data_IF_936433232274
#
_entry.id   IF_936433232274
#
_cell.length_a   1.000
_cell.length_b   1.000
_cell.length_c   1.000
_cell.angle_alpha   90.00
_cell.angle_beta   90.00
_cell.angle_gamma   90.00
#
_symmetry.space_group_name_H-M   'P 1'
#
loop_
_entity.id
_entity.type
_entity.pdbx_description
1 polymer ?
#
# COMPACT_ATOMS: atom_id res chain seq x y z
N UNK A 1 52.90 -40.62 34.78
CA UNK A 1 51.66 -41.67 34.36
C UNK A 1 50.60 -41.28 34.55
N UNK A 2 49.46 -40.58 33.51
CA UNK A 2 48.43 -39.92 34.10
C UNK A 2 47.51 -41.25 34.67
N UNK A 3 46.85 -40.58 36.16
CA UNK A 3 45.81 -41.86 36.81
C UNK A 3 44.28 -41.33 35.92
N UNK A 4 43.89 -41.97 35.33
CA UNK A 4 42.94 -42.45 34.76
C UNK A 4 41.52 -42.09 35.81
N UNK A 5 41.00 -41.50 36.33
CA UNK A 5 39.64 -41.55 36.84
C UNK A 5 38.68 -42.10 35.93
N UNK A 6 38.40 -43.15 36.12
CA UNK A 6 36.96 -43.48 35.32
C UNK A 6 36.26 -43.42 36.27
N UNK A 7 34.82 -42.79 35.52
CA UNK A 7 33.44 -42.94 36.57
C UNK A 7 32.46 -44.43 36.24
N UNK A 8 31.62 -44.86 36.98
CA UNK A 8 30.60 -45.72 36.47
C UNK A 8 29.75 -45.15 35.23
N UNK A 9 29.78 -45.82 34.01
CA UNK A 9 29.26 -45.66 33.09
C UNK A 9 28.48 -46.76 31.87
N UNK A 10 27.88 -47.10 31.43
CA UNK A 10 26.58 -47.63 30.84
C UNK A 10 26.18 -47.13 29.83
N UNK A 11 25.10 -47.97 28.76
CA UNK A 11 23.70 -47.58 28.06
C UNK A 11 22.76 -46.89 29.01
N UNK A 12 21.90 -46.14 28.92
CA UNK A 12 20.50 -46.18 28.96
C UNK A 12 19.72 -47.38 29.66
N UNK A 13 19.88 -48.28 28.49
CA UNK A 13 19.39 -49.70 28.73
C UNK A 13 20.29 -50.26 29.79
N UNK A 14 21.36 -50.64 29.78
CA UNK A 14 22.10 -51.16 30.77
C UNK A 14 21.80 -50.45 32.28
N UNK A 15 22.01 -49.44 32.10
CA UNK A 15 21.51 -48.81 33.49
C UNK A 15 20.23 -49.05 33.95
N UNK A 16 19.39 -48.93 33.08
CA UNK A 16 17.69 -49.13 34.02
C UNK A 16 17.42 -50.74 33.94
N UNK A 17 18.34 -51.97 33.09
CA UNK A 17 18.35 -53.44 33.52
C UNK A 17 18.80 -53.62 34.82
N UNK A 18 20.09 -53.17 35.22
CA UNK A 18 20.87 -53.08 36.50
C UNK A 18 19.95 -52.54 37.59
N UNK A 19 19.42 -51.50 37.43
CA UNK A 19 19.00 -50.26 38.29
C UNK A 19 19.51 -50.15 39.39
N UNK A 20 20.73 -49.88 39.63
CA UNK A 20 21.64 -49.77 40.85
C UNK A 20 21.33 -49.02 42.35
N UNK A 21 21.16 -48.67 43.23
CA UNK A 21 21.20 -47.29 44.10
C UNK A 21 22.71 -47.25 43.75
N UNK A 22 23.11 -45.63 43.82
CA UNK A 22 24.06 -45.16 43.93
C UNK A 22 24.46 -44.66 44.91
N UNK A 23 25.76 -44.79 45.28
CA UNK A 23 26.18 -43.76 46.58
C UNK A 23 25.97 -42.57 46.90
N UNK A 24 25.79 -41.68 48.18
CA UNK A 24 25.59 -40.33 48.07
C UNK A 24 26.78 -39.74 47.13
N UNK A 25 26.67 -38.87 46.58
CA UNK A 25 27.54 -38.19 45.28
C UNK A 25 28.28 -38.85 44.39
N UNK A 26 28.03 -40.32 44.43
CA UNK A 26 28.47 -41.16 43.34
C UNK A 26 28.11 -40.42 41.80
N UNK A 27 29.08 -40.33 40.92
CA UNK A 27 28.73 -39.53 39.83
C UNK A 27 28.53 -40.73 38.46
N UNK A 28 27.10 -40.97 37.71
CA UNK A 28 27.16 -42.24 37.05
C UNK A 28 26.86 -41.25 35.74
N UNK A 29 27.20 -42.29 34.54
CA UNK A 29 26.84 -41.43 33.45
C UNK A 29 26.25 -42.89 32.21
N UNK A 30 25.14 -42.18 31.32
CA UNK A 30 24.72 -42.91 30.18
C UNK A 30 25.61 -42.56 28.79
N UNK A 31 26.21 -43.50 28.40
CA UNK A 31 27.27 -43.41 27.34
C UNK A 31 26.77 -42.76 25.79
N UNK A 32 25.15 -43.19 25.84
CA UNK A 32 24.51 -43.33 24.66
C UNK A 32 23.68 -42.01 24.56
N UNK A 33 23.32 -41.35 25.36
CA UNK A 33 22.00 -40.17 25.79
C UNK A 33 22.75 -39.14 26.06
N UNK A 34 24.38 -39.00 26.61
CA UNK A 34 24.84 -37.60 27.18
C UNK A 34 24.32 -37.19 28.58
N UNK A 35 23.51 -37.93 29.22
CA UNK A 35 23.05 -37.77 30.31
C UNK A 35 23.48 -38.55 31.67
N UNK A 36 23.22 -38.07 33.01
CA UNK A 36 24.37 -38.52 34.01
C UNK A 36 23.31 -37.81 35.58
N UNK A 37 23.49 -38.95 36.16
CA UNK A 37 23.11 -38.64 37.61
C UNK A 37 24.06 -39.08 38.49
N UNK A 38 23.77 -38.26 40.03
CA UNK A 38 24.52 -38.12 41.44
C UNK A 38 23.95 -38.66 42.19
N UNK A 39 24.21 -40.13 42.85
CA UNK A 39 23.66 -40.49 43.56
C UNK A 39 23.20 -40.05 45.13
N UNK A 40 21.87 -40.34 45.20
CA UNK A 40 21.44 -39.72 47.04
C UNK A 40 21.79 -40.87 48.37
N UNK A 41 22.33 -41.94 47.69
CA UNK A 41 22.41 -42.95 48.71
C UNK A 41 21.28 -44.34 48.87
N UNK A 42 20.37 -43.56 48.53
CA UNK A 42 19.23 -44.42 48.93
C UNK A 42 17.94 -44.87 47.62
N UNK A 43 18.02 -43.89 46.62
CA UNK A 43 17.07 -43.96 45.32
C UNK A 43 17.69 -44.82 44.05
N UNK A 44 17.17 -45.83 43.34
CA UNK A 44 17.78 -46.77 42.66
C UNK A 44 17.40 -45.99 41.12
N UNK A 45 18.66 -46.10 40.12
CA UNK A 45 18.86 -45.26 39.14
C UNK A 45 17.41 -44.73 38.25
N UNK A 46 16.43 -45.64 38.69
CA UNK A 46 15.31 -45.66 37.52
C UNK A 46 14.52 -44.28 38.17
N UNK A 47 14.57 -44.53 39.41
CA UNK A 47 13.52 -43.31 39.95
C UNK A 47 14.49 -41.78 40.29
N UNK A 48 15.64 -42.64 39.93
CA UNK A 48 17.25 -41.00 40.69
C UNK A 48 16.84 -40.12 39.57
N UNK A 49 16.55 -39.00 39.50
CA UNK A 49 16.32 -37.85 38.73
C UNK A 49 17.68 -37.61 37.88
N UNK A 50 17.86 -37.13 36.79
CA UNK A 50 19.11 -36.72 36.15
C UNK A 50 19.18 -35.32 36.61
N UNK A 51 21.11 -35.24 36.92
CA UNK A 51 21.46 -33.98 37.13
C UNK A 51 21.92 -32.95 35.55
N UNK A 52 21.88 -31.86 36.26
CA UNK A 52 22.58 -30.82 35.22
C UNK A 52 23.32 -30.03 35.84
N UNK A 53 24.28 -28.98 34.79
CA UNK A 53 25.12 -27.85 35.34
C UNK A 53 23.69 -26.79 35.02
N UNK A 54 24.32 -25.56 35.96
CA UNK A 54 23.11 -24.12 35.49
C UNK A 54 23.98 -24.02 33.65
N UNK A 55 22.39 -23.91 33.15
CA UNK A 55 22.42 -24.00 31.92
C UNK A 55 22.14 -22.12 31.32
N UNK A 56 22.90 -21.43 30.94
CA UNK A 56 22.75 -20.26 30.07
C UNK A 56 22.31 -20.57 28.71
N UNK A 57 22.40 -21.56 28.56
CA UNK A 57 21.39 -22.05 26.88
C UNK A 57 19.65 -21.97 27.17
N UNK A 58 19.21 -21.74 26.12
CA UNK A 58 17.76 -21.84 26.25
C UNK A 58 17.22 -23.16 25.63
N UNK A 59 16.30 -23.88 26.52
CA UNK A 59 16.25 -25.23 26.14
C UNK A 59 15.26 -25.80 24.92
N UNK A 60 15.59 -27.15 24.54
CA UNK A 60 14.88 -27.18 23.10
C UNK A 60 13.31 -27.44 23.64
N UNK A 61 12.78 -27.65 24.80
CA UNK A 61 11.31 -27.45 25.60
C UNK A 61 10.84 -26.83 25.09
N UNK A 62 11.47 -25.08 25.09
CA UNK A 62 10.85 -24.16 24.90
C UNK A 62 11.15 -23.81 23.19
N UNK A 63 11.96 -24.17 22.42
CA UNK A 63 12.08 -23.88 21.27
C UNK A 63 11.84 -25.58 20.31
N UNK A 64 10.43 -25.81 20.49
CA UNK A 64 10.07 -27.15 20.43
C UNK A 64 9.15 -27.61 18.94
N UNK A 65 9.12 -26.29 17.89
CA UNK A 65 7.95 -25.89 17.05
C UNK A 65 8.83 -25.61 16.16
N UNK A 66 8.30 -25.84 14.94
CA UNK A 66 8.81 -24.60 13.12
C UNK A 66 8.22 -22.98 14.06
N UNK A 67 9.04 -21.92 13.62
CA UNK A 67 8.09 -20.85 13.64
C UNK A 67 8.11 -20.13 15.41
N UNK A 68 8.97 -21.12 16.24
CA UNK A 68 8.92 -20.70 17.79
C UNK A 68 9.79 -19.22 17.78
N UNK A 69 8.82 -18.51 18.43
CA UNK A 69 9.62 -17.04 18.94
C UNK A 69 9.53 -17.18 20.72
N UNK A 70 11.05 -17.14 21.19
CA UNK A 70 11.59 -16.44 22.28
C UNK A 70 11.08 -14.96 22.31
N UNK A 71 10.18 -14.70 23.62
CA UNK A 71 10.46 -13.49 24.53
C UNK A 71 10.73 -13.33 25.63
N UNK A 72 11.63 -12.14 25.78
CA UNK A 72 12.42 -12.59 27.75
C UNK A 72 10.79 -11.71 28.07
N UNK A 73 10.65 -12.55 29.50
CA UNK A 73 9.14 -12.10 29.99
C UNK A 73 9.74 -11.31 31.19
N UNK A 74 11.11 -11.74 32.09
CA UNK A 74 11.15 -10.71 33.08
C UNK A 74 13.32 -11.37 33.03
N UNK A 75 13.61 -10.59 34.41
CA UNK A 75 14.65 -11.21 34.91
C UNK A 75 15.14 -13.33 34.45
N UNK A 76 16.47 -13.05 33.68
CA UNK A 76 16.67 -14.66 33.38
C UNK A 76 15.49 -15.17 32.73
N UNK A 77 14.46 -14.90 32.32
CA UNK A 77 12.93 -15.72 32.36
C UNK A 77 12.43 -15.42 30.60
N UNK A 78 12.22 -16.29 30.00
CA UNK A 78 12.03 -16.38 28.99
C UNK A 78 10.61 -17.74 28.21
N UNK A 79 9.60 -17.01 27.55
CA UNK A 79 8.43 -17.67 26.93
C UNK A 79 8.19 -17.84 25.71
N UNK A 80 7.97 -18.78 25.01
CA UNK A 80 7.87 -19.56 23.90
C UNK A 80 6.39 -18.69 23.09
N UNK A 81 6.16 -17.69 22.39
CA UNK A 81 5.34 -17.60 21.52
C UNK A 81 5.13 -17.88 20.32
N UNK A 82 4.34 -18.93 19.91
CA UNK A 82 4.02 -19.87 18.73
C UNK A 82 3.96 -18.99 17.32
N UNK A 83 4.08 -19.56 16.26
CA UNK A 83 4.37 -19.30 14.97
C UNK A 83 3.41 -18.62 15.10
N UNK A 84 2.79 -17.33 13.84
CA UNK A 84 1.09 -17.00 13.61
C UNK A 84 0.83 -17.54 12.61
N UNK A 85 -0.88 -17.30 12.19
CA UNK A 85 -1.42 -17.50 11.29
C UNK A 85 -1.01 -16.69 9.87
N UNK A 86 -1.03 -17.39 8.48
CA UNK A 86 -0.68 -16.23 7.60
C UNK A 86 -1.47 -14.83 7.05
N UNK A 87 -0.72 -13.91 7.36
CA UNK A 87 -1.41 -12.97 7.03
C UNK A 87 -1.20 -11.87 8.15
N UNK A 88 -1.01 -12.69 9.42
CA UNK A 88 -0.67 -11.58 10.80
C UNK A 88 0.98 -11.40 10.90
N UNK A 89 0.84 -9.85 11.66
CA UNK A 89 2.04 -9.43 11.90
C UNK A 89 2.18 -9.49 13.70
N UNK A 90 3.65 -9.90 13.86
CA UNK A 90 4.43 -9.38 14.79
C UNK A 90 4.06 -8.34 15.84
N UNK A 91 3.41 -7.34 16.64
CA UNK A 91 3.28 -6.76 16.91
C UNK A 91 3.26 -6.70 18.92
N UNK A 92 3.95 -5.33 19.34
CA UNK A 92 3.95 -4.90 20.55
C UNK A 92 2.63 -5.35 21.40
N UNK A 93 2.34 -5.72 22.41
CA UNK A 93 1.28 -6.18 23.40
C UNK A 93 1.46 -6.41 24.88
N UNK A 94 1.66 -5.14 25.42
CA UNK A 94 2.70 -5.20 26.53
C UNK A 94 1.81 -5.42 27.59
N UNK A 95 0.28 -6.20 27.73
CA UNK A 95 -0.43 -6.72 28.82
C UNK A 95 -0.81 -8.53 28.58
N UNK A 96 0.27 -8.99 27.85
CA UNK A 96 0.64 -10.36 27.17
C UNK A 96 1.56 -10.66 28.23
N UNK A 97 1.64 -12.21 28.51
CA UNK A 97 3.09 -12.34 29.47
C UNK A 97 4.84 -12.21 28.86
N UNK A 98 4.21 -12.58 27.32
CA UNK A 98 5.38 -12.40 26.21
C UNK A 98 5.50 -10.85 26.00
N UNK A 99 4.88 -10.64 26.17
CA UNK A 99 5.17 -8.73 25.62
C UNK A 99 4.99 -7.91 23.80
N UNK A 100 4.19 -9.41 23.64
CA UNK A 100 4.13 -9.79 21.93
C UNK A 100 2.51 -10.89 21.74
N UNK A 101 2.34 -10.20 20.57
CA UNK A 101 1.26 -11.13 20.45
C UNK A 101 1.02 -10.91 18.61
N UNK A 102 0.53 -12.08 17.63
CA UNK A 102 0.18 -11.86 16.35
C UNK A 102 -1.48 -11.29 16.29
N UNK A 103 -1.51 -10.27 15.34
CA UNK A 103 -2.41 -9.38 15.34
C UNK A 103 -2.50 -9.68 13.39
N UNK A 104 -3.96 -9.85 13.16
CA UNK A 104 -4.13 -9.38 11.71
C UNK A 104 -3.91 -8.37 10.77
N UNK A 105 -3.30 -8.10 10.35
CA UNK A 105 -3.11 -6.86 9.48
C UNK A 105 -4.45 -6.26 8.95
N UNK A 106 -5.22 -5.39 9.53
CA UNK A 106 -6.11 -4.63 8.75
C UNK A 106 -5.63 -3.87 7.71
N UNK A 107 -5.80 -4.30 6.68
CA UNK A 107 -5.76 -3.24 5.45
C UNK A 107 -7.10 -3.28 4.69
N UNK A 108 -7.26 -2.51 4.41
CA UNK A 108 -8.59 -1.96 3.25
C UNK A 108 -8.21 -2.75 1.81
N UNK A 109 -8.71 -3.84 1.64
CA UNK A 109 -8.39 -4.46 0.27
C UNK A 109 -9.97 -3.53 -0.72
N UNK A 110 -8.79 -3.29 -1.29
CA UNK A 110 -9.06 -2.46 -2.81
C UNK A 110 -9.79 -3.65 -4.03
N UNK A 111 -11.08 -3.90 -4.48
CA UNK A 111 -11.25 -5.01 -5.47
C UNK A 111 -11.13 -3.77 -6.70
N UNK A 112 -10.48 -3.92 -8.03
CA UNK A 112 -11.61 -3.38 -9.10
C UNK A 112 -11.32 -3.86 -10.15
N UNK A 113 -12.75 -3.31 -10.52
CA UNK A 113 -13.55 -4.55 -11.14
C UNK A 113 -14.46 -3.35 -12.10
N UNK A 114 -14.30 -4.29 -13.51
CA UNK A 114 -14.91 -3.26 -14.47
C UNK A 114 -16.92 -3.10 -13.99
N UNK A 115 -17.90 -1.81 -14.41
CA UNK A 115 -18.60 -1.67 -14.17
C UNK A 115 -19.79 -1.17 -14.88
N UNK A 116 -20.98 -1.31 -15.17
CA UNK A 116 -22.00 -0.37 -15.61
C UNK A 116 -22.66 0.29 -15.42
N UNK A 117 -22.03 1.26 -14.46
CA UNK A 117 -22.71 1.52 -12.85
C UNK A 117 -22.57 3.21 -13.58
N UNK A 118 -23.65 4.08 -14.08
CA UNK A 118 -23.41 5.50 -14.52
C UNK A 118 -22.88 6.37 -13.59
N UNK A 119 -23.08 6.45 -12.49
CA UNK A 119 -23.00 6.77 -10.91
C UNK A 119 -21.85 6.76 -10.16
N UNK A 120 -20.71 5.82 -10.56
CA UNK A 120 -19.32 5.63 -10.01
C UNK A 120 -18.33 6.92 -9.41
N UNK A 121 -17.78 6.66 -8.20
CA UNK A 121 -17.14 7.58 -7.87
C UNK A 121 -15.89 7.44 -8.12
N UNK A 122 -14.78 8.26 -8.07
CA UNK A 122 -13.38 8.60 -8.21
C UNK A 122 -12.97 8.20 -6.95
N UNK A 123 -11.88 7.21 -7.06
CA UNK A 123 -11.10 7.14 -5.55
C UNK A 123 -10.09 8.15 -5.02
N UNK A 124 -10.04 8.52 -4.58
CA UNK A 124 -8.68 9.81 -3.85
C UNK A 124 -8.42 9.70 -3.10
N UNK A 125 -6.86 10.12 -2.81
CA UNK A 125 -5.70 9.67 -1.58
C UNK A 125 -5.89 11.12 -0.89
N UNK A 126 -6.60 11.26 0.12
CA UNK A 126 -6.35 12.78 0.56
C UNK A 126 -5.35 13.37 2.02
N UNK A 127 -4.41 11.88 1.93
CA UNK A 127 -3.02 12.14 2.96
C UNK A 127 -1.64 12.04 2.48
N UNK A 128 -1.02 12.93 2.06
CA UNK A 128 0.27 13.00 1.90
C UNK A 128 1.31 11.82 2.39
N UNK A 129 0.75 11.30 3.34
CA UNK A 129 1.69 9.96 3.95
C UNK A 129 1.22 8.77 3.78
N UNK A 130 -0.02 8.63 3.38
CA UNK A 130 -1.12 7.52 2.74
C UNK A 130 -1.49 6.54 3.80
N UNK A 131 -1.66 7.13 5.29
CA UNK A 131 -2.27 6.57 6.09
C UNK A 131 -3.62 6.31 6.71
N UNK A 132 -4.02 6.83 5.69
CA UNK A 132 -5.64 6.81 4.95
C UNK A 132 -6.14 6.44 4.45
N UNK A 133 -7.09 5.39 4.37
CA UNK A 133 -7.69 4.54 3.21
C UNK A 133 -8.46 5.61 2.15
N UNK A 134 -8.34 5.09 0.92
CA UNK A 134 -9.07 5.56 -0.47
C UNK A 134 -10.69 6.18 0.09
N UNK A 135 -10.55 7.72 -0.26
CA UNK A 135 -11.97 8.06 -0.08
C UNK A 135 -12.51 8.73 -1.59
N UNK A 136 -13.79 8.91 -1.29
CA UNK A 136 -14.36 9.88 -3.05
C UNK A 136 -14.92 11.32 -2.51
N UNK A 137 -15.27 11.99 -3.63
CA UNK A 137 -15.98 12.63 -3.34
C UNK A 137 -17.22 13.39 -4.42
N UNK A 138 -18.35 13.87 -4.14
CA UNK A 138 -19.07 14.38 -4.87
C UNK A 138 -18.89 15.04 -6.19
N UNK A 139 -17.83 16.04 -6.09
CA UNK A 139 -17.70 16.97 -6.99
C UNK A 139 -16.93 15.81 -8.39
N UNK A 140 -16.39 15.03 -8.22
CA UNK A 140 -15.90 13.81 -9.38
C UNK A 140 -16.54 12.63 -9.48
N UNK A 141 -16.93 12.56 -10.25
CA UNK A 141 -18.09 11.01 -10.85
C UNK A 141 -17.57 10.68 -12.33
N UNK A 142 -17.78 8.97 -12.30
CA UNK A 142 -17.58 8.36 -13.57
C UNK A 142 -18.83 7.77 -13.76
N UNK A 143 -19.23 8.30 -15.17
CA UNK A 143 -20.21 7.55 -15.67
C UNK A 143 -19.27 6.07 -16.79
N UNK A 144 -19.73 4.84 -16.38
CA UNK A 144 -19.17 3.96 -17.15
C UNK A 144 -20.19 3.59 -18.02
N UNK A 145 -21.22 3.97 -18.18
CA UNK A 145 -22.16 3.29 -19.54
C UNK A 145 -21.91 4.32 -20.47
N UNK A 146 -21.28 5.57 -20.34
CA UNK A 146 -20.54 6.49 -21.35
C UNK A 146 -19.29 7.10 -21.28
N UNK A 147 -18.25 6.36 -20.45
CA UNK A 147 -17.18 6.81 -20.67
C UNK A 147 -16.48 7.85 -20.02
N UNK A 148 -17.57 8.68 -19.11
CA UNK A 148 -17.42 10.24 -19.42
C UNK A 148 -17.36 10.60 -17.98
N UNK A 149 -16.26 10.55 -17.78
CA UNK A 149 -16.07 12.09 -16.24
C UNK A 149 -16.54 13.09 -16.21
N UNK A 150 -16.73 13.73 -14.80
CA UNK A 150 -17.46 14.88 -14.90
C UNK A 150 -16.85 15.56 -13.56
N UNK A 151 -17.06 17.18 -13.60
CA UNK A 151 -16.56 17.74 -12.46
C UNK A 151 -16.76 18.83 -12.94
N UNK A 152 -16.95 20.07 -12.10
CA UNK A 152 -17.56 21.26 -11.91
C UNK A 152 -16.66 21.91 -12.13
N UNK A 153 -15.19 21.64 -11.82
CA UNK A 153 -14.36 22.67 -12.69
C UNK A 153 -12.71 22.23 -12.98
N UNK A 154 -12.08 22.83 -13.86
CA UNK A 154 -10.27 22.58 -13.48
C UNK A 154 -9.77 23.90 -13.07
N UNK A 155 -8.69 23.44 -12.16
CA UNK A 155 -7.78 24.63 -12.08
C UNK A 155 -7.02 24.52 -12.69
N UNK A 156 -6.60 25.73 -13.60
CA UNK A 156 -5.36 25.78 -14.37
C UNK A 156 -5.88 25.47 -16.21
N UNK A 157 -5.16 25.63 -17.01
CA UNK A 157 -5.24 25.69 -18.47
C UNK A 157 -5.69 24.44 -18.54
N UNK A 158 -6.25 23.94 -19.71
CA UNK A 158 -7.11 22.28 -19.99
C UNK A 158 -5.57 22.60 -21.17
N UNK A 159 -4.83 21.82 -21.25
CA UNK A 159 -3.56 21.73 -22.65
C UNK A 159 -3.71 20.34 -23.48
N UNK A 160 -2.93 20.41 -24.85
CA UNK A 160 -3.55 19.54 -25.42
C UNK A 160 -4.68 19.45 -26.52
N UNK A 161 -5.44 18.36 -27.25
CA UNK A 161 -6.14 18.88 -28.43
C UNK A 161 -7.70 18.67 -27.52
N UNK A 162 -8.24 19.77 -26.63
CA UNK A 162 -9.52 19.69 -26.66
C UNK A 162 -10.58 19.61 -28.01
N UNK A 163 -11.21 18.80 -27.85
CA UNK A 163 -11.93 18.38 -29.12
C UNK A 163 -13.57 19.23 -29.13
N UNK A 164 -13.94 19.85 -29.89
CA UNK A 164 -15.00 20.74 -29.80
C UNK A 164 -14.31 22.09 -29.88
N UNK A 165 -15.65 23.70 -29.75
CA UNK A 165 -15.25 24.65 -30.38
C UNK A 165 -13.77 25.24 -29.96
N UNK A 166 -13.28 24.64 -28.67
CA UNK A 166 -11.97 25.13 -27.89
C UNK A 166 -11.18 25.12 -28.78
N UNK A 167 -11.05 24.40 -30.07
CA UNK A 167 -9.77 24.06 -30.70
C UNK A 167 -9.41 24.97 -31.51
N UNK A 168 -10.90 25.06 -32.79
CA UNK A 168 -10.55 26.05 -33.35
C UNK A 168 -10.63 27.57 -33.04
N UNK A 169 -10.77 27.99 -31.59
CA UNK A 169 -10.61 29.22 -30.65
C UNK A 169 -9.14 29.68 -30.71
N UNK A 170 -8.50 28.50 -30.61
CA UNK A 170 -6.65 29.00 -30.78
C UNK A 170 -6.51 29.54 -32.28
N UNK A 171 -7.09 29.24 -32.94
CA UNK A 171 -6.97 29.91 -34.38
C UNK A 171 -6.99 31.60 -34.55
N UNK A 172 -7.78 31.91 -33.27
CA UNK A 172 -8.48 33.53 -33.31
C UNK A 172 -7.44 34.13 -32.43
N UNK A 173 -6.81 32.93 -31.69
CA UNK A 173 -5.89 33.76 -30.29
C UNK A 173 -4.75 34.60 -30.75
N UNK A 174 -4.57 34.64 -32.17
CA UNK A 174 -3.85 35.39 -32.60
C UNK A 174 -5.28 35.89 -33.44
N UNK A 175 -5.61 37.14 -33.26
CA UNK A 175 -6.48 37.88 -34.46
C UNK A 175 -6.10 37.73 -36.18
N UNK A 176 -7.30 37.87 -36.89
CA UNK A 176 -7.25 37.32 -37.93
C UNK A 176 -7.95 38.83 -38.94
N UNK A 177 -7.45 39.45 -39.97
CA UNK A 177 -8.29 40.37 -40.66
C UNK A 177 -9.16 39.83 -41.85
N UNK A 178 -10.37 40.54 -41.16
CA UNK A 178 -11.45 40.33 -42.37
C UNK A 178 -11.68 41.36 -42.67
N UNK A 179 -12.10 42.06 -44.46
CA UNK A 179 -12.71 42.58 -44.67
C UNK A 179 -11.82 44.11 -44.00
N UNK A 180 -10.53 43.86 -43.96
CA UNK A 180 -10.02 44.87 -42.95
C UNK A 180 -10.01 45.23 -41.25
N UNK A 181 -10.83 44.51 -40.85
CA UNK A 181 -11.29 44.41 -39.55
C UNK A 181 -10.50 43.56 -38.90
N UNK A 182 -9.38 43.91 -37.99
CA UNK A 182 -9.13 42.55 -36.75
C UNK A 182 -10.41 42.18 -36.22
N UNK A 183 -10.16 40.63 -36.60
CA UNK A 183 -11.43 39.92 -35.41
C UNK A 183 -10.46 38.57 -34.49
N UNK A 184 -11.19 38.28 -33.45
CA UNK A 184 -9.93 37.63 -31.92
C UNK A 184 -11.14 36.76 -31.97
N UNK A 185 -12.42 36.65 -32.73
CA UNK A 185 -13.84 36.32 -31.91
C UNK A 185 -14.27 36.74 -30.30
N UNK A 186 -13.68 37.29 -29.49
CA UNK A 186 -14.40 38.24 -28.55
C UNK A 186 -15.51 38.91 -28.79
N UNK A 187 -16.13 39.37 -29.76
CA UNK A 187 -17.25 39.84 -30.25
C UNK A 187 -17.85 39.93 -31.84
N UNK A 188 -18.33 40.16 -31.47
CA UNK A 188 -19.49 40.48 -32.77
C UNK A 188 -18.29 41.00 -34.56
N UNK A 189 -17.94 40.60 -35.44
CA UNK A 189 -17.27 41.73 -36.13
C UNK A 189 -18.13 42.98 -37.28
N UNK A 190 -17.74 44.02 -37.34
CA UNK A 190 -17.61 45.42 -37.73
C UNK A 190 -16.86 45.21 -39.06
N UNK A 191 -17.17 44.61 -40.00
CA UNK A 191 -16.87 44.45 -41.47
C UNK A 191 -17.01 45.95 -41.67
N UNK A 192 -14.82 46.64 -42.02
CA UNK A 192 -15.47 48.11 -42.77
C UNK A 192 -16.54 47.29 -44.23
N UNK A 193 -17.43 48.44 -44.44
CA UNK A 193 -17.55 47.67 -45.79
C UNK A 193 -16.30 48.51 -46.89
N UNK A 194 -16.37 47.65 -48.00
CA UNK A 194 -15.21 47.84 -49.10
C UNK A 194 -15.43 48.76 -49.71
N UNK A 195 -14.43 49.61 -49.98
CA UNK A 195 -14.07 51.25 -50.44
C UNK A 195 -15.39 51.46 -51.56
N UNK A 196 -15.40 49.79 -52.66
CA UNK A 196 -16.88 50.31 -53.97
C UNK A 196 -17.88 50.31 -53.07
N UNK A 197 -18.32 49.64 -52.23
CA UNK A 197 -19.37 49.82 -51.58
C UNK A 197 -20.03 51.36 -50.98
N UNK A 198 -19.03 52.17 -50.51
CA UNK A 198 -18.70 53.31 -50.36
C UNK A 198 -18.90 54.11 -51.49
N UNK A 199 -18.18 54.17 -52.29
CA UNK A 199 -18.60 55.11 -53.49
C UNK A 199 -19.72 55.58 -53.66
N UNK A 200 -21.11 54.03 -53.90
CA UNK A 200 -22.15 54.82 -53.61
C UNK A 200 -23.04 55.28 -52.49
N UNK A 201 -22.82 55.53 -51.59
CA UNK A 201 -22.77 55.86 -49.97
C UNK A 201 -23.07 57.12 -50.11
N UNK A 202 -22.42 57.94 -50.74
CA UNK A 202 -23.01 59.54 -51.30
C UNK A 202 -23.14 59.06 -53.02
N UNK A 203 -24.71 59.45 -53.36
CA UNK A 203 -25.53 59.06 -54.26
C UNK A 203 -24.46 60.37 -55.37
N UNK A 204 -24.18 59.24 -56.12
CA UNK A 204 -23.54 60.25 -58.12
C UNK A 204 -24.94 60.28 -58.95
N UNK A 205 -24.78 61.75 -59.62
CA UNK A 205 -25.40 61.88 -60.90
C UNK A 205 -25.30 61.05 -62.29
N UNK A 206 -26.09 60.00 -62.68
CA UNK A 206 -25.83 59.71 -64.03
C UNK A 206 -26.76 59.49 -64.91
N UNK A 207 -26.79 60.51 -66.22
CA UNK A 207 -27.45 61.13 -66.89
C UNK A 207 -28.72 62.19 -66.35
N UNK A 208 -28.61 62.95 -65.11
CA UNK A 208 -29.69 63.50 -64.55
C UNK A 208 -29.90 62.92 -63.38
N UNK A 209 -29.76 61.32 -63.18
CA UNK A 209 -31.42 60.87 -62.17
C UNK A 209 -29.59 60.44 -61.20
N UNK A 210 -29.87 60.50 -60.02
CA UNK A 210 -29.17 60.29 -58.23
C UNK A 210 -29.01 58.67 -58.63
N UNK A 211 -28.02 58.23 -58.36
CA UNK A 211 -27.80 57.23 -58.25
C UNK A 211 -26.90 56.45 -57.06
N UNK A 212 -27.16 55.66 -56.34
CA UNK A 212 -27.07 55.44 -54.51
C UNK A 212 -26.76 53.68 -54.87
N UNK A 213 -27.46 53.26 -55.55
CA UNK A 213 -27.36 51.37 -55.51
C UNK A 213 -28.42 51.11 -55.26
N UNK A 214 -29.26 51.64 -54.42
CA UNK A 214 -30.42 51.37 -53.97
C UNK A 214 -31.66 50.65 -54.80
N UNK A 215 -31.54 51.37 -55.98
CA UNK A 215 -32.28 50.84 -56.84
C UNK A 215 -32.03 50.98 -58.25
N UNK A 216 -32.83 50.29 -59.27
CA UNK A 216 -32.14 50.22 -60.90
C UNK A 216 -32.24 52.21 -61.49
N UNK A 217 -31.44 51.93 -62.36
CA UNK A 217 -31.63 53.29 -63.24
C UNK A 217 -32.81 53.11 -64.37
N UNK A 218 -33.72 53.81 -64.24
CA UNK A 218 -34.92 53.22 -65.08
C UNK A 218 -34.43 54.50 -66.36
N UNK A 219 -34.56 53.95 -67.73
CA UNK A 219 -34.02 54.77 -68.92
C UNK A 219 -35.03 55.99 -69.01
#
# INVERSE_FOLDING_TARGET
MAVQIQIRRGTASAWTSANPTLAAGEFAMETDTDKYKFGDGSTAWTSLGYSSLPSTAISNTVVDAKGDIIAATADNTVAKLTVGSNGQVLTAASGQSTGLQWATMTHTAITVADTTDTSCSVALFESATGDLGPKTDGGITYNAGTGVLTATGFAGPLTGAVTGNASTATALATARTIGGTSFDGTGNISVGLAATATALATARTIGGTSFDGTANITP
#
